data_IF_014110940198
#
_entry.id   IF_014110940198
#
_cell.length_a   1.000
_cell.length_b   1.000
_cell.length_c   1.000
_cell.angle_alpha   90.00
_cell.angle_beta   90.00
_cell.angle_gamma   90.00
#
_symmetry.space_group_name_H-M   'P 1'
#
loop_
_entity.id
_entity.type
_entity.pdbx_description
1 polymer ?
#
# COMPACT_ATOMS: atom_id res chain seq x y z
N UNK A 1 -6.43 -50.64 -42.35
CA UNK A 1 -5.03 -50.72 -43.10
C UNK A 1 -4.55 -49.17 -42.09
N UNK A 2 -3.77 -49.58 -40.87
CA UNK A 2 -2.56 -49.39 -41.09
C UNK A 2 -1.83 -48.31 -40.86
N UNK A 3 -0.83 -47.71 -39.74
CA UNK A 3 0.00 -47.82 -39.11
C UNK A 3 -0.28 -46.66 -37.95
N UNK A 4 0.24 -47.13 -36.80
CA UNK A 4 0.99 -47.15 -35.75
C UNK A 4 2.20 -46.84 -36.01
N UNK A 5 2.99 -45.68 -35.26
CA UNK A 5 4.35 -46.11 -34.96
C UNK A 5 4.49 -45.46 -33.65
N UNK A 6 4.76 -46.31 -32.78
CA UNK A 6 5.36 -46.23 -30.78
C UNK A 6 6.45 -45.54 -30.83
N UNK A 7 6.91 -44.72 -30.27
CA UNK A 7 8.00 -44.29 -29.99
C UNK A 7 8.65 -43.61 -28.62
N UNK A 8 8.68 -44.56 -27.95
CA UNK A 8 9.62 -44.61 -26.32
C UNK A 8 10.43 -43.45 -25.64
N UNK A 9 9.40 -43.16 -24.77
CA UNK A 9 10.42 -42.37 -23.23
C UNK A 9 11.70 -43.49 -22.53
N UNK A 10 12.73 -42.42 -22.72
CA UNK A 10 13.59 -43.16 -22.05
C UNK A 10 13.82 -41.71 -20.75
N UNK A 11 13.54 -42.44 -19.81
CA UNK A 11 14.12 -41.61 -18.42
C UNK A 11 15.27 -42.02 -18.38
N UNK A 12 16.10 -40.91 -17.68
CA UNK A 12 17.88 -41.04 -17.04
C UNK A 12 17.51 -40.04 -16.05
N UNK A 13 17.21 -40.71 -14.79
CA UNK A 13 17.60 -40.36 -13.52
C UNK A 13 19.40 -40.27 -13.16
N UNK A 14 19.66 -39.15 -13.54
CA UNK A 14 20.93 -38.63 -12.67
C UNK A 14 20.95 -37.60 -11.37
N UNK A 15 21.26 -37.71 -10.44
CA UNK A 15 20.96 -36.78 -9.06
C UNK A 15 21.99 -35.68 -9.07
N UNK A 16 21.61 -34.96 -8.26
CA UNK A 16 22.66 -34.14 -7.42
C UNK A 16 23.29 -32.89 -7.85
N UNK A 17 22.83 -31.67 -7.40
CA UNK A 17 23.02 -30.55 -7.57
C UNK A 17 22.79 -28.91 -7.78
N UNK A 18 22.65 -28.06 -7.09
CA UNK A 18 22.77 -26.68 -7.41
C UNK A 18 20.95 -26.10 -7.39
N UNK A 19 20.38 -25.67 -6.67
CA UNK A 19 19.22 -24.70 -6.55
C UNK A 19 19.96 -23.58 -8.00
N UNK A 20 18.97 -23.89 -8.94
CA UNK A 20 19.01 -22.86 -9.85
C UNK A 20 17.54 -22.40 -10.25
N UNK A 21 17.31 -21.69 -9.62
CA UNK A 21 15.56 -20.76 -10.00
C UNK A 21 15.83 -20.48 -10.99
N UNK A 22 14.90 -21.06 -12.26
CA UNK A 22 14.21 -20.70 -13.44
C UNK A 22 13.12 -20.03 -12.98
N UNK A 23 13.14 -19.03 -12.69
CA UNK A 23 11.71 -18.00 -12.85
C UNK A 23 11.66 -18.00 -14.16
N UNK A 24 10.55 -18.21 -14.80
CA UNK A 24 9.49 -18.34 -15.57
C UNK A 24 9.32 -16.66 -15.98
N UNK A 25 9.55 -15.99 -16.68
CA UNK A 25 9.04 -14.57 -16.84
C UNK A 25 8.19 -14.98 -18.22
N UNK A 26 6.84 -14.16 -18.09
CA UNK A 26 5.75 -14.33 -19.63
C UNK A 26 7.19 -13.36 -20.05
N UNK A 27 7.61 -13.33 -21.30
CA UNK A 27 8.44 -12.51 -22.20
C UNK A 27 7.34 -11.74 -22.73
N UNK A 28 6.68 -10.42 -22.71
CA UNK A 28 6.49 -9.19 -23.23
C UNK A 28 7.14 -9.35 -24.39
N UNK A 29 6.98 -9.54 -25.55
CA UNK A 29 7.64 -9.17 -26.53
C UNK A 29 7.40 -7.59 -27.33
N UNK A 30 8.32 -7.06 -26.71
CA UNK A 30 8.67 -5.95 -27.37
C UNK A 30 9.51 -5.62 -28.21
N UNK A 31 9.56 -4.16 -29.06
CA UNK A 31 10.46 -4.68 -30.32
C UNK A 31 11.77 -4.75 -30.24
N UNK A 32 12.62 -5.41 -31.49
CA UNK A 32 13.80 -5.77 -31.04
C UNK A 32 14.83 -4.33 -31.38
N UNK A 33 14.94 -4.29 -30.06
CA UNK A 33 16.19 -3.02 -29.96
C UNK A 33 17.71 -3.66 -30.24
N UNK A 34 18.10 -3.16 -31.01
CA UNK A 34 19.28 -3.64 -31.89
C UNK A 34 20.42 -3.62 -30.71
N UNK A 35 21.45 -4.64 -30.55
CA UNK A 35 22.69 -5.10 -29.97
C UNK A 35 23.45 -4.02 -29.31
N UNK A 36 23.77 -2.52 -29.86
CA UNK A 36 24.39 -1.55 -29.79
C UNK A 36 23.49 -0.69 -28.67
N UNK A 37 22.25 -0.74 -28.62
CA UNK A 37 21.53 -0.34 -27.61
C UNK A 37 21.60 -0.82 -26.37
N UNK A 38 21.97 -1.76 -26.18
CA UNK A 38 22.00 -2.71 -24.85
C UNK A 38 22.90 -2.71 -24.47
N UNK A 39 24.40 -2.65 -25.18
CA UNK A 39 25.55 -2.41 -24.53
C UNK A 39 25.41 -0.97 -24.23
N UNK A 40 25.12 0.39 -24.50
CA UNK A 40 25.18 1.27 -24.08
C UNK A 40 24.54 1.32 -22.79
N UNK A 41 23.35 0.71 -22.76
CA UNK A 41 22.53 0.73 -21.37
C UNK A 41 23.75 0.01 -19.94
N UNK A 42 24.31 -1.27 -20.67
CA UNK A 42 24.74 -1.36 -19.50
C UNK A 42 25.69 -0.88 -18.75
N UNK A 43 26.44 0.05 -19.38
CA UNK A 43 27.83 0.72 -19.14
C UNK A 43 27.46 1.93 -17.79
N UNK A 44 25.78 1.96 -17.30
CA UNK A 44 25.88 3.01 -16.13
C UNK A 44 25.58 2.35 -14.78
N UNK A 45 26.68 2.06 -13.94
CA UNK A 45 26.60 1.17 -13.13
C UNK A 45 26.09 2.31 -11.72
N UNK A 46 24.69 1.68 -11.34
CA UNK A 46 24.12 2.67 -10.28
C UNK A 46 25.46 2.68 -8.78
N UNK A 47 26.02 3.71 -8.18
CA UNK A 47 26.56 3.89 -7.60
C UNK A 47 25.89 4.63 -5.62
N UNK A 48 24.75 5.32 -6.33
CA UNK A 48 24.26 5.94 -5.10
C UNK A 48 22.95 6.14 -5.24
N UNK A 49 21.65 5.94 -4.16
CA UNK A 49 20.43 5.88 -4.18
C UNK A 49 20.30 6.45 -2.54
N UNK A 50 19.00 7.75 -3.90
CA UNK A 50 18.18 8.39 -2.48
C UNK A 50 17.04 7.25 -2.09
N UNK A 51 16.80 7.40 -0.80
CA UNK A 51 15.36 7.13 -0.17
C UNK A 51 14.33 7.90 0.63
N UNK A 52 13.51 7.83 -0.04
CA UNK A 52 12.36 9.14 0.74
C UNK A 52 11.16 8.04 1.32
N UNK A 53 10.33 9.00 2.50
CA UNK A 53 8.94 8.80 2.51
C UNK A 53 8.42 9.87 2.39
N UNK A 54 7.36 10.35 1.74
CA UNK A 54 6.59 10.52 1.16
C UNK A 54 4.72 11.08 1.35
N UNK A 55 3.98 11.69 1.14
CA UNK A 55 2.45 11.61 1.94
C UNK A 55 2.07 11.24 3.34
N UNK A 56 1.35 10.51 3.53
CA UNK A 56 0.42 10.54 5.16
C UNK A 56 2.25 8.76 5.13
N UNK A 57 1.99 9.04 6.47
CA UNK A 57 2.57 8.29 7.07
C UNK A 57 2.17 6.34 7.22
N UNK A 58 2.63 5.55 7.22
CA UNK A 58 1.81 4.16 7.53
C UNK A 58 2.94 3.19 8.33
N UNK A 59 2.07 2.37 8.97
CA UNK A 59 2.83 1.44 9.81
C UNK A 59 3.80 0.43 8.80
N UNK A 60 5.22 0.03 8.71
CA UNK A 60 6.08 -0.83 7.61
C UNK A 60 6.76 -0.04 6.80
N UNK A 61 6.43 1.77 6.84
CA UNK A 61 7.52 2.45 6.35
C UNK A 61 9.35 2.24 6.12
N UNK A 62 9.32 2.40 8.18
CA UNK A 62 10.66 1.55 8.45
C UNK A 62 11.09 0.57 7.96
N UNK A 63 9.94 -0.31 7.33
CA UNK A 63 10.78 -1.82 6.89
C UNK A 63 10.81 -1.55 5.92
N UNK A 64 10.56 -0.92 5.02
CA UNK A 64 10.92 -0.27 3.54
C UNK A 64 12.04 0.10 3.56
N UNK A 65 12.35 1.24 4.32
CA UNK A 65 13.88 2.23 4.08
C UNK A 65 14.48 0.92 4.95
N UNK A 66 14.38 -0.08 5.77
CA UNK A 66 16.08 -0.55 5.71
C UNK A 66 16.10 -1.86 5.13
N UNK A 67 14.75 -2.51 4.50
CA UNK A 67 14.90 -3.30 3.31
C UNK A 67 15.73 -2.23 2.09
N UNK A 68 15.85 -1.27 1.24
CA UNK A 68 16.53 -0.21 0.61
C UNK A 68 17.68 0.16 1.18
N UNK A 69 18.05 0.16 2.31
CA UNK A 69 19.59 0.51 2.72
C UNK A 69 19.97 -0.84 2.86
N UNK A 70 19.46 -1.83 3.24
CA UNK A 70 20.64 -2.93 3.58
C UNK A 70 20.62 -3.94 1.74
N UNK A 71 19.72 -3.41 1.05
CA UNK A 71 19.74 -4.42 -0.44
C UNK A 71 20.83 -3.18 -1.27
N UNK A 72 21.04 -1.68 -0.84
CA UNK A 72 21.93 -0.51 -1.71
C UNK A 72 23.41 -0.96 -1.44
N UNK A 73 23.38 -1.30 -0.12
CA UNK A 73 24.56 -1.54 0.93
C UNK A 73 25.56 -2.99 0.28
N UNK A 74 24.45 -4.08 0.69
CA UNK A 74 24.79 -5.42 0.14
C UNK A 74 25.53 -5.57 -1.12
N UNK A 75 25.34 -4.44 -2.32
CA UNK A 75 25.47 -4.59 -3.51
C UNK A 75 26.55 -3.31 -3.90
N UNK A 76 27.15 -3.29 -2.34
CA UNK A 76 28.15 -1.75 -2.74
C UNK A 76 27.47 -0.62 -3.40
N UNK A 77 26.01 0.14 -3.33
CA UNK A 77 26.04 0.88 -3.89
C UNK A 77 25.56 1.84 -2.51
N UNK A 78 25.74 3.37 -1.93
CA UNK A 78 25.82 4.03 -1.43
C UNK A 78 24.36 4.56 -0.95
N UNK A 79 23.86 4.57 0.08
CA UNK A 79 22.53 5.17 0.49
C UNK A 79 22.40 6.94 0.92
N UNK A 80 21.71 7.15 0.83
CA UNK A 80 20.87 8.74 1.15
C UNK A 80 19.74 8.60 1.29
N UNK A 81 19.03 9.08 2.95
CA UNK A 81 18.21 9.36 3.38
C UNK A 81 17.76 10.46 3.42
N UNK A 82 16.67 11.00 2.36
CA UNK A 82 16.24 12.14 2.45
C UNK A 82 14.93 12.34 3.31
N UNK A 83 15.25 13.56 4.24
CA UNK A 83 14.05 13.72 5.34
C UNK A 83 12.78 14.78 4.61
N UNK A 84 11.86 14.68 5.10
CA UNK A 84 10.87 15.03 4.93
C UNK A 84 10.41 15.15 3.05
N UNK A 85 10.65 13.98 2.73
CA UNK A 85 10.36 13.97 1.44
C UNK A 85 10.80 14.68 0.24
N UNK A 86 9.89 14.94 -0.46
CA UNK A 86 10.08 16.03 -2.12
C UNK A 86 10.84 17.54 -0.80
N UNK A 87 10.06 17.95 0.07
CA UNK A 87 10.40 19.01 1.14
C UNK A 87 12.38 18.97 1.11
N UNK A 88 12.68 17.46 1.98
CA UNK A 88 13.85 17.48 1.80
C UNK A 88 15.04 17.77 0.74
N UNK A 89 14.53 16.82 -0.28
CA UNK A 89 15.41 16.91 -1.10
C UNK A 89 15.36 18.97 -2.11
N UNK A 90 14.46 19.94 -1.74
CA UNK A 90 14.44 21.07 -1.57
C UNK A 90 15.28 22.03 -0.79
N UNK A 91 14.98 21.60 0.11
CA UNK A 91 15.83 22.14 1.61
C UNK A 91 17.17 21.29 1.65
N UNK A 92 17.66 20.39 0.62
CA UNK A 92 18.92 19.42 1.09
C UNK A 92 19.33 18.96 2.43
N UNK A 93 17.49 18.70 3.02
CA UNK A 93 17.85 17.73 4.40
C UNK A 93 17.81 16.41 4.34
N UNK A 94 19.10 15.81 4.24
CA UNK A 94 19.50 14.67 4.27
C UNK A 94 20.86 14.19 4.97
N UNK A 95 20.43 12.80 5.42
CA UNK A 95 21.62 11.70 5.92
C UNK A 95 22.02 11.01 5.45
N UNK A 96 23.74 10.34 5.54
CA UNK A 96 24.39 9.72 4.98
C UNK A 96 23.55 8.21 5.78
N UNK A 97 23.13 6.53 4.90
CA UNK A 97 22.59 5.70 5.16
C UNK A 97 23.24 4.50 4.88
N UNK A 98 23.32 3.67 6.25
CA UNK A 98 24.55 2.33 6.38
C UNK A 98 23.84 1.54 6.98
N UNK A 99 24.26 0.09 7.26
CA UNK A 99 23.38 -0.59 7.75
C UNK A 99 23.07 -0.52 8.94
N UNK A 100 23.72 0.01 9.66
CA UNK A 100 23.23 0.48 11.51
C UNK A 100 22.54 1.51 11.65
N UNK A 101 22.15 2.60 10.78
CA UNK A 101 21.46 3.60 10.37
C UNK A 101 19.90 2.92 10.58
N UNK A 102 19.47 1.73 10.03
CA UNK A 102 18.80 1.36 9.78
C UNK A 102 18.64 -0.39 10.78
N UNK A 103 18.81 0.12 11.60
CA UNK A 103 19.49 -1.04 13.09
C UNK A 103 17.50 -0.92 13.98
N UNK A 104 17.05 -1.74 14.27
CA UNK A 104 16.42 -1.55 15.30
C UNK A 104 14.77 -0.52 14.92
N UNK A 105 15.04 -0.73 13.49
CA UNK A 105 13.55 -0.13 13.16
C UNK A 105 12.69 -1.04 12.54
N UNK A 106 12.43 -1.82 11.93
CA UNK A 106 11.72 -2.86 11.68
C UNK A 106 10.52 -3.22 12.48
N UNK A 107 10.44 -3.02 13.77
CA UNK A 107 9.27 -2.99 14.27
C UNK A 107 8.54 -1.54 14.85
N UNK A 108 9.49 -0.04 14.23
CA UNK A 108 8.85 0.92 14.41
C UNK A 108 7.79 1.23 13.45
N UNK A 109 6.74 1.95 14.02
CA UNK A 109 5.85 2.50 13.21
C UNK A 109 6.08 3.79 12.66
N UNK A 110 5.36 4.49 11.67
CA UNK A 110 5.95 6.20 11.59
C UNK A 110 7.22 5.51 10.45
N UNK A 111 7.86 6.60 10.62
CA UNK A 111 9.00 6.76 9.62
C UNK A 111 10.26 7.85 10.00
N UNK A 112 11.72 6.95 9.93
CA UNK A 112 13.04 7.21 10.24
C UNK A 112 13.27 8.74 9.65
N UNK A 113 12.71 8.91 8.26
CA UNK A 113 12.89 9.82 7.83
C UNK A 113 11.86 11.21 7.44
N UNK A 114 10.75 11.18 8.67
CA UNK A 114 9.91 12.08 8.80
C UNK A 114 9.35 12.19 7.12
N UNK A 115 7.89 12.10 6.98
CA UNK A 115 7.32 12.80 5.86
C UNK A 115 6.56 14.27 5.83
N UNK A 116 6.64 14.43 4.36
CA UNK A 116 5.45 15.70 4.42
C UNK A 116 5.25 15.77 3.33
N UNK A 117 3.73 16.62 3.02
CA UNK A 117 3.25 16.84 1.44
C UNK A 117 4.35 18.13 1.29
N UNK A 118 4.58 18.67 -0.01
CA UNK A 118 5.11 19.19 -0.63
C UNK A 118 4.33 20.65 -1.41
N UNK A 119 3.77 21.46 -2.08
CA UNK A 119 3.09 21.87 -2.63
C UNK A 119 3.96 22.87 -3.42
N UNK A 120 5.12 23.35 -2.89
CA UNK A 120 6.48 23.77 -3.65
C UNK A 120 6.95 22.81 -4.73
N UNK A 121 7.01 21.39 -4.62
CA UNK A 121 7.62 20.29 -5.22
C UNK A 121 6.69 20.13 -6.99
N UNK A 122 5.40 20.67 -6.50
CA UNK A 122 4.79 20.68 -7.85
C UNK A 122 4.95 21.47 -8.83
N UNK A 123 5.96 22.68 -8.51
CA UNK A 123 5.97 23.37 -9.16
C UNK A 123 7.57 23.07 -9.65
N UNK A 124 7.79 23.65 -11.44
CA UNK A 124 9.03 23.66 -11.78
C UNK A 124 9.86 23.95 -11.16
N UNK A 125 10.01 25.89 -10.14
CA UNK A 125 11.16 25.73 -9.35
C UNK A 125 11.39 24.93 -8.12
N UNK A 126 10.45 24.46 -8.11
CA UNK A 126 10.44 23.60 -6.43
C UNK A 126 11.64 21.85 -7.47
N UNK A 127 10.72 21.72 -8.29
CA UNK A 127 11.21 20.32 -8.79
C UNK A 127 12.76 20.65 -9.02
N UNK A 128 13.20 21.64 -9.99
CA UNK A 128 14.91 22.28 -10.00
C UNK A 128 15.53 22.15 -8.86
N UNK A 129 15.04 23.00 -7.64
CA UNK A 129 15.99 22.69 -6.73
C UNK A 129 16.04 21.72 -5.91
N UNK A 130 15.47 20.77 -6.47
CA UNK A 130 15.39 19.27 -5.80
C UNK A 130 16.10 18.73 -6.46
N UNK A 131 16.48 18.57 -7.94
CA UNK A 131 16.96 18.54 -8.79
C UNK A 131 18.54 18.44 -8.65
N UNK A 132 18.88 19.97 -8.60
CA UNK A 132 20.08 20.38 -7.79
C UNK A 132 20.49 19.87 -6.64
N UNK A 133 19.31 19.39 -5.61
CA UNK A 133 20.47 18.49 -4.70
C UNK A 133 20.68 16.93 -4.98
N UNK A 134 19.88 16.49 -6.19
CA UNK A 134 20.05 15.24 -6.71
C UNK A 134 21.49 14.92 -7.35
N UNK A 135 21.59 16.10 -7.94
CA UNK A 135 23.15 16.53 -8.97
C UNK A 135 24.30 16.26 -7.87
N UNK A 136 23.88 17.61 -6.86
CA UNK A 136 25.04 17.60 -5.55
C UNK A 136 25.34 16.05 -5.35
N UNK A 137 24.14 15.47 -4.22
CA UNK A 137 24.56 14.35 -4.18
C UNK A 137 24.77 13.40 -4.60
N UNK A 138 25.09 13.18 -6.36
CA UNK A 138 25.26 12.44 -7.52
C UNK A 138 24.33 11.10 -7.46
N UNK A 139 23.27 11.00 -7.02
CA UNK A 139 22.24 10.43 -7.04
C UNK A 139 21.65 9.38 -8.23
N UNK A 140 22.08 8.51 -8.35
CA UNK A 140 21.60 7.75 -9.48
C UNK A 140 20.14 7.24 -9.62
N UNK A 141 19.26 7.10 -8.58
CA UNK A 141 18.23 6.94 -8.69
C UNK A 141 17.65 7.26 -6.95
N UNK A 142 16.33 7.63 -6.89
CA UNK A 142 15.36 7.71 -6.05
C UNK A 142 14.42 6.41 -5.17
N UNK A 143 14.40 5.76 -4.82
CA UNK A 143 13.55 4.95 -3.61
C UNK A 143 12.42 6.07 -3.11
N UNK A 144 10.92 6.07 -3.54
CA UNK A 144 9.93 6.96 -3.08
C UNK A 144 9.00 5.91 -2.44
N UNK A 145 8.85 6.36 -1.31
CA UNK A 145 7.96 5.00 -0.02
C UNK A 145 6.52 5.86 0.03
N UNK A 146 5.57 5.72 -0.89
CA UNK A 146 4.30 6.50 -0.08
C UNK A 146 3.02 6.22 -1.27
N UNK A 147 2.20 6.90 -1.49
CA UNK A 147 0.94 7.01 -1.93
C UNK A 147 1.08 7.71 -3.71
N UNK A 148 0.08 7.49 -4.36
CA UNK A 148 -0.12 8.11 -5.88
C UNK A 148 0.97 9.48 -6.23
N UNK A 149 -0.16 10.11 -5.36
CA UNK A 149 1.17 11.83 -5.46
C UNK A 149 2.42 11.45 -5.23
N UNK A 150 3.01 10.75 -4.78
CA UNK A 150 4.67 10.43 -4.43
C UNK A 150 5.12 9.64 -5.65
N UNK A 151 4.48 8.86 -6.01
CA UNK A 151 4.92 8.47 -7.78
C UNK A 151 5.09 9.36 -8.63
N UNK A 152 3.78 10.12 -8.59
CA UNK A 152 3.36 11.16 -9.61
C UNK A 152 4.90 11.89 -9.28
N UNK A 153 4.89 12.66 -8.91
CA UNK A 153 6.57 13.66 -8.04
C UNK A 153 7.92 12.84 -8.30
N UNK A 154 8.19 11.70 -8.28
CA UNK A 154 9.01 10.67 -8.63
C UNK A 154 9.19 10.63 -9.93
N UNK A 155 8.06 10.62 -10.64
CA UNK A 155 8.18 10.70 -12.07
C UNK A 155 8.06 12.21 -12.63
N UNK A 156 7.83 13.20 -11.91
CA UNK A 156 7.75 14.21 -12.86
C UNK A 156 9.22 14.70 -12.34
N UNK A 157 9.94 14.28 -11.12
CA UNK A 157 11.50 14.71 -11.08
C UNK A 157 12.43 14.05 -11.84
N UNK A 158 12.17 12.91 -12.35
CA UNK A 158 12.80 11.67 -13.14
C UNK A 158 12.85 12.78 -14.66
N UNK A 159 12.05 13.00 -15.48
CA UNK A 159 11.31 13.50 -16.61
C UNK A 159 11.92 14.71 -16.51
N UNK A 160 12.16 15.97 -15.31
CA UNK A 160 12.68 16.95 -15.31
C UNK A 160 14.38 16.52 -15.39
N UNK A 161 15.01 15.81 -14.70
CA UNK A 161 16.43 15.11 -14.64
C UNK A 161 16.45 15.09 -16.11
N UNK A 162 15.74 14.53 -16.94
CA UNK A 162 16.24 14.00 -18.34
C UNK A 162 15.94 15.34 -19.45
N UNK A 163 15.24 15.94 -19.41
CA UNK A 163 15.37 17.32 -20.01
C UNK A 163 16.68 18.32 -19.56
N UNK A 164 17.30 18.07 -18.44
CA UNK A 164 18.75 19.03 -18.16
C UNK A 164 19.86 17.58 -18.36
N UNK A 165 19.39 16.80 -19.35
CA UNK A 165 20.75 15.76 -19.74
C UNK A 165 21.12 15.03 -18.42
N UNK A 166 20.78 15.28 -17.11
CA UNK A 166 20.55 14.24 -15.94
C UNK A 166 20.05 12.92 -15.91
N UNK A 167 20.94 11.82 -15.71
CA UNK A 167 19.89 10.29 -15.60
C UNK A 167 19.29 9.98 -14.40
N UNK A 168 18.11 10.12 -13.89
CA UNK A 168 17.59 9.66 -12.33
C UNK A 168 16.60 8.60 -12.62
N UNK A 169 16.86 7.31 -12.23
CA UNK A 169 16.03 6.56 -12.42
C UNK A 169 14.79 6.63 -10.87
N UNK A 170 13.99 6.34 -10.74
CA UNK A 170 12.85 6.22 -9.64
C UNK A 170 12.44 5.24 -9.46
N UNK A 171 12.33 4.54 -8.21
CA UNK A 171 11.25 3.37 -7.66
C UNK A 171 10.36 3.39 -7.11
N UNK A 172 8.90 3.41 -7.40
CA UNK A 172 7.87 3.50 -6.09
C UNK A 172 7.73 2.00 -5.14
N UNK A 173 7.31 2.56 -3.93
CA UNK A 173 7.00 1.56 -3.02
C UNK A 173 5.22 1.98 -2.87
N UNK A 174 4.43 1.61 -2.84
CA UNK A 174 3.36 1.67 -2.20
C UNK A 174 3.03 1.58 -0.54
N UNK A 175 2.95 2.91 -0.09
CA UNK A 175 2.83 2.74 1.13
C UNK A 175 1.73 3.71 1.63
N UNK A 176 0.73 3.05 1.78
CA UNK A 176 -0.44 3.87 2.52
C UNK A 176 -1.67 3.24 3.32
N UNK A 177 -2.26 3.50 4.21
CA UNK A 177 -3.27 2.81 5.00
C UNK A 177 -4.50 2.10 4.10
N UNK A 178 -4.71 3.29 3.51
CA UNK A 178 -5.89 3.49 2.22
C UNK A 178 -6.29 2.39 1.52
N UNK A 179 -5.07 1.83 1.16
CA UNK A 179 -5.07 0.21 -0.13
C UNK A 179 -5.59 0.81 -1.51
N UNK A 180 -5.40 2.13 -1.99
CA UNK A 180 -6.30 2.76 -2.58
C UNK A 180 -5.46 2.74 -3.82
N UNK A 181 -4.32 2.46 -3.98
CA UNK A 181 -3.28 2.66 -5.22
C UNK A 181 -3.55 1.94 -6.30
N UNK A 182 -3.78 2.11 -7.56
CA UNK A 182 -4.88 1.06 -8.76
C UNK A 182 -3.83 0.52 -9.19
N UNK A 183 -2.47 0.19 -8.90
CA UNK A 183 -1.67 -0.64 -9.49
C UNK A 183 -1.51 -1.47 -9.07
N UNK A 184 -1.73 -1.85 -7.13
CA UNK A 184 -1.31 -2.69 -6.29
C UNK A 184 -2.84 -3.54 -4.98
N UNK A 185 -2.80 -4.41 -5.31
CA UNK A 185 -3.74 -4.92 -4.67
C UNK A 185 -3.70 -5.04 -3.15
N UNK A 186 -2.11 -4.44 -2.71
CA UNK A 186 -1.97 -4.10 -1.09
C UNK A 186 -0.82 -3.04 -1.11
N UNK A 187 -1.15 -2.28 -0.09
CA UNK A 187 -0.15 -1.48 0.35
C UNK A 187 0.62 -1.67 1.46
N UNK A 188 1.39 -1.05 2.00
CA UNK A 188 1.94 -1.07 3.11
C UNK A 188 1.00 -0.35 4.11
N UNK A 189 1.26 -0.28 5.59
CA UNK A 189 0.84 -0.01 6.51
C UNK A 189 -1.38 -0.78 6.49
N UNK A 190 -1.84 -1.08 5.69
CA UNK A 190 -3.16 -1.70 5.50
C UNK A 190 -3.55 -2.50 6.35
N UNK A 191 -2.70 -3.66 6.21
CA UNK A 191 -3.23 -5.04 7.69
C UNK A 191 -2.91 -4.70 8.96
N UNK A 192 -1.95 -3.61 9.32
CA UNK A 192 -2.07 -2.54 10.88
C UNK A 192 -3.10 -1.97 11.37
N UNK A 193 -3.26 -0.77 10.04
CA UNK A 193 -4.50 -0.11 10.13
C UNK A 193 -5.54 -1.07 10.54
N UNK A 194 -6.45 -1.81 9.74
CA UNK A 194 -7.21 -3.05 9.95
C UNK A 194 -7.27 -3.31 11.43
N UNK A 195 -6.01 -3.92 12.08
CA UNK A 195 -5.49 -4.88 13.19
C UNK A 195 -5.68 -3.92 14.23
N UNK A 196 -5.56 -2.56 14.26
CA UNK A 196 -5.41 -1.56 15.02
C UNK A 196 -7.33 -0.82 15.43
N UNK A 197 -7.76 -1.20 13.93
CA UNK A 197 -9.24 -0.57 14.18
C UNK A 197 -10.14 -2.03 14.69
N UNK A 198 -9.75 -3.14 14.35
CA UNK A 198 -10.62 -4.14 15.02
C UNK A 198 -9.97 -4.03 16.80
N UNK A 199 -8.99 -4.13 17.42
CA UNK A 199 -8.29 -3.98 18.34
C UNK A 199 -9.37 -3.18 19.46
N UNK A 200 -9.61 -1.56 18.82
CA UNK A 200 -10.44 -0.82 19.31
C UNK A 200 -11.80 -1.46 19.13
N UNK A 201 -12.59 -1.83 17.93
CA UNK A 201 -13.67 -2.11 17.86
C UNK A 201 -14.21 -3.04 19.06
N UNK A 202 -13.29 -4.33 19.34
CA UNK A 202 -13.71 -5.89 20.33
C UNK A 202 -13.41 -4.88 21.59
N UNK A 203 -12.55 -4.22 21.99
CA UNK A 203 -13.04 -2.98 23.23
C UNK A 203 -14.27 -2.51 23.62
N UNK A 204 -14.88 -2.20 22.20
CA UNK A 204 -15.95 -1.42 21.53
C UNK A 204 -17.03 -2.03 22.68
N UNK A 205 -17.08 -3.65 21.81
CA UNK A 205 -17.90 -4.54 21.84
C UNK A 205 -18.34 -5.01 23.15
N UNK A 206 -17.00 -5.11 23.94
CA UNK A 206 -16.75 -5.36 25.55
C UNK A 206 -18.57 -4.64 26.28
N UNK A 207 -18.46 -3.39 26.43
CA UNK A 207 -18.80 -2.47 26.66
C UNK A 207 -19.96 -2.17 26.20
N UNK A 208 -20.05 -2.38 24.79
CA UNK A 208 -21.70 -2.24 24.01
C UNK A 208 -22.53 -3.52 24.44
N UNK A 209 -21.65 -4.62 24.63
CA UNK A 209 -22.94 -5.93 25.04
C UNK A 209 -23.72 -5.80 26.43
N UNK A 210 -22.51 -5.23 27.29
CA UNK A 210 -23.10 -5.18 29.01
C UNK A 210 -24.35 -3.82 28.98
N UNK A 211 -24.00 -3.00 27.81
CA UNK A 211 -25.35 -1.83 27.84
C UNK A 211 -26.37 -1.92 27.13
N UNK A 212 -26.06 -3.15 25.87
CA UNK A 212 -27.40 -3.46 25.42
C UNK A 212 -27.28 -1.98 24.58
N UNK A 213 -26.10 -1.67 23.35
CA UNK A 213 -25.89 -0.31 22.75
C UNK A 213 -25.28 -0.94 21.54
N UNK A 214 -26.08 0.31 20.39
CA UNK A 214 -25.28 0.74 19.35
C UNK A 214 -23.88 1.42 19.01
N UNK A 215 -22.81 0.79 18.57
CA UNK A 215 -22.28 1.85 18.41
C UNK A 215 -21.64 1.93 17.04
N UNK A 216 -21.44 3.44 16.82
CA UNK A 216 -20.99 3.90 15.19
C UNK A 216 -19.62 4.28 15.30
N UNK A 217 -19.01 3.42 14.43
CA UNK A 217 -17.28 3.51 15.17
C UNK A 217 -16.81 4.40 13.26
N UNK A 218 -16.22 4.97 13.78
CA UNK A 218 -15.46 6.24 11.89
C UNK A 218 -14.20 5.37 11.99
N UNK A 219 -13.65 5.04 10.76
CA UNK A 219 -12.41 4.70 10.20
C UNK A 219 -11.99 5.06 9.26
N UNK A 220 -10.80 5.09 8.76
CA UNK A 220 -9.72 6.03 8.33
C UNK A 220 -10.24 5.55 6.55
N UNK A 221 -9.71 5.95 5.79
CA UNK A 221 -9.67 5.16 4.23
C UNK A 221 -9.98 6.31 3.22
N UNK A 222 -10.02 7.54 3.33
CA UNK A 222 -9.59 8.52 2.47
C UNK A 222 -11.20 8.30 1.87
N UNK A 223 -11.10 8.13 0.21
CA UNK A 223 -11.92 8.17 -0.69
C UNK A 223 -12.20 6.76 -0.68
N UNK A 224 -11.68 5.59 -0.23
CA UNK A 224 -11.81 4.48 -0.20
C UNK A 224 -12.65 3.69 0.85
N UNK A 225 -13.24 2.96 0.32
CA UNK A 225 -13.78 1.64 1.83
C UNK A 225 -13.44 0.26 2.28
N UNK A 226 -11.72 0.54 1.86
CA UNK A 226 -11.10 -0.77 1.48
C UNK A 226 -10.87 -1.35 3.25
N UNK A 227 -10.92 -0.02 3.97
CA UNK A 227 -10.09 -0.77 4.82
C UNK A 227 -11.72 -1.03 5.63
N UNK A 228 -12.43 0.03 5.61
CA UNK A 228 -13.88 -0.18 6.74
C UNK A 228 -14.69 -1.82 6.41
N UNK A 229 -14.28 -1.84 4.78
CA UNK A 229 -15.30 -3.20 4.45
C UNK A 229 -14.27 -4.21 5.16
N UNK A 230 -12.70 -4.35 5.30
CA UNK A 230 -11.89 -5.59 6.24
C UNK A 230 -12.39 -5.43 7.18
N UNK A 231 -11.78 -4.29 7.76
CA UNK A 231 -12.54 -3.88 9.51
C UNK A 231 -13.98 -4.79 9.95
N UNK A 232 -15.23 -4.29 8.59
CA UNK A 232 -16.65 -4.63 9.23
C UNK A 232 -16.61 -6.66 9.30
N UNK A 233 -16.50 -7.02 7.88
CA UNK A 233 -16.27 -8.29 8.21
C UNK A 233 -15.34 -8.90 9.11
N UNK A 234 -14.07 -8.64 9.99
CA UNK A 234 -13.42 -9.02 10.54
C UNK A 234 -14.13 -8.91 12.03
N UNK A 235 -15.07 -7.69 12.12
CA UNK A 235 -15.56 -7.77 13.59
C UNK A 235 -17.20 -7.87 13.36
N UNK A 236 -17.23 -8.51 11.85
CA UNK A 236 -19.10 -8.91 12.26
C UNK A 236 -19.82 -7.74 12.35
N UNK A 237 -19.86 -6.77 12.13
CA UNK A 237 -20.41 -5.34 11.87
C UNK A 237 -22.02 -5.67 11.31
N UNK A 238 -22.44 -5.63 12.01
CA UNK A 238 -24.29 -5.01 11.48
C UNK A 238 -24.54 -4.30 10.00
N UNK A 239 -23.74 -3.28 10.19
CA UNK A 239 -23.67 -2.97 8.53
C UNK A 239 -22.01 -1.86 8.72
N UNK A 240 -21.55 -1.67 7.44
CA UNK A 240 -20.68 -1.07 7.01
C UNK A 240 -20.86 -0.11 5.83
N UNK A 241 -20.64 1.25 6.16
CA UNK A 241 -20.87 2.26 5.18
C UNK A 241 -19.50 2.34 4.54
N UNK A 242 -19.80 2.89 3.01
CA UNK A 242 -18.34 2.69 1.96
C UNK A 242 -18.50 3.82 1.19
N UNK A 243 -17.63 4.82 0.45
CA UNK A 243 -17.56 5.59 -0.42
C UNK A 243 -18.48 4.89 -1.67
N UNK A 244 -18.05 3.47 -2.54
CA UNK A 244 -18.14 3.17 -3.49
C UNK A 244 -19.27 2.85 -3.81
N UNK A 245 -20.51 3.36 -2.34
CA UNK A 245 -21.81 2.93 -2.43
C UNK A 245 -22.70 3.84 -1.93
N UNK A 246 -23.25 4.08 -2.95
CA UNK A 246 -24.40 5.09 -2.45
C UNK A 246 -25.44 4.32 -1.20
N UNK A 247 -25.42 5.42 0.02
CA UNK A 247 -26.42 5.16 1.02
C UNK A 247 -27.46 4.90 0.96
N UNK A 248 -28.19 4.01 1.15
CA UNK A 248 -29.87 3.90 1.63
C UNK A 248 -29.89 3.73 3.00
N UNK A 249 -30.28 4.87 3.80
CA UNK A 249 -30.33 4.57 4.98
C UNK A 249 -31.21 3.59 5.46
N UNK A 250 -32.39 3.84 5.30
CA UNK A 250 -33.16 2.53 5.86
C UNK A 250 -33.03 1.15 5.49
N UNK A 251 -32.73 0.63 4.01
CA UNK A 251 -32.14 -0.70 3.63
C UNK A 251 -31.03 -0.37 4.68
N UNK A 252 -29.99 -0.37 4.65
CA UNK A 252 -28.23 -0.27 5.13
C UNK A 252 -28.38 -0.14 6.35
N UNK A 253 -28.66 0.20 6.74
CA UNK A 253 -28.62 0.54 8.66
C UNK A 253 -30.08 0.01 9.73
N UNK A 254 -31.32 0.52 8.84
CA UNK A 254 -32.79 0.53 9.97
C UNK A 254 -33.23 -0.69 9.90
N UNK A 255 -33.56 -1.24 8.49
CA UNK A 255 -33.77 -2.66 8.37
C UNK A 255 -32.86 -3.69 8.87
N UNK A 256 -31.63 -3.51 8.82
CA UNK A 256 -30.40 -4.23 9.67
C UNK A 256 -30.84 -4.60 10.94
N UNK A 257 -30.66 -3.50 11.66
CA UNK A 257 -30.75 -3.34 13.20
C UNK A 257 -32.21 -3.66 13.69
N UNK A 258 -33.40 -4.22 12.64
CA UNK A 258 -34.83 -4.18 13.51
C UNK A 258 -34.95 -6.19 13.13
N UNK A 259 -34.51 -6.11 12.03
CA UNK A 259 -34.02 -7.72 11.54
C UNK A 259 -33.48 -8.56 12.98
N UNK A 260 -32.31 -7.64 13.08
CA UNK A 260 -31.17 -8.20 13.94
C UNK A 260 -32.05 -8.28 15.45
N UNK A 261 -32.66 -7.33 15.95
CA UNK A 261 -33.35 -6.95 16.68
C UNK A 261 -34.92 -8.44 17.24
N UNK A 262 -35.13 -8.66 15.72
CA UNK A 262 -36.39 -9.65 16.12
C UNK A 262 -35.31 -11.36 15.85
N UNK A 263 -34.52 -11.23 15.78
CA UNK A 263 -33.63 -12.07 16.15
C UNK A 263 -32.77 -12.21 17.56
N UNK A 264 -33.47 -11.05 18.44
CA UNK A 264 -32.82 -11.54 20.08
C UNK A 264 -31.39 -10.82 19.81
N UNK A 265 -30.90 -10.20 18.42
CA UNK A 265 -29.55 -8.91 19.45
C UNK A 265 -30.20 -7.87 19.76
N UNK A 266 -29.43 -7.18 20.96
CA UNK A 266 -29.10 -6.45 21.68
C UNK A 266 -28.65 -5.51 21.79
N UNK A 267 -27.55 -5.79 20.98
CA UNK A 267 -25.98 -4.58 20.65
C UNK A 267 -26.14 -4.87 18.98
N UNK A 268 -25.44 -3.31 18.59
CA UNK A 268 -25.11 -3.33 16.72
C UNK A 268 -24.15 -2.72 16.92
N UNK A 269 -23.10 -3.15 15.72
CA UNK A 269 -21.89 -2.21 14.81
C UNK A 269 -22.22 -1.53 13.92
N UNK A 270 -21.91 -0.25 13.69
CA UNK A 270 -22.08 0.12 12.29
C UNK A 270 -20.34 0.98 12.13
N UNK A 271 -19.78 0.31 11.09
CA UNK A 271 -18.43 0.50 10.93
C UNK A 271 -19.08 2.10 9.55
N UNK A 272 -18.23 2.61 9.73
CA UNK A 272 -18.20 3.88 8.62
C UNK A 272 -16.84 4.54 8.00
N UNK A 273 -16.81 4.33 6.92
CA UNK A 273 -15.57 4.78 6.23
C UNK A 273 -15.69 6.71 6.35
N UNK A 274 -14.70 7.13 6.37
CA UNK A 274 -14.81 8.89 6.69
C UNK A 274 -15.07 9.20 5.10
N UNK A 275 -15.28 8.42 4.45
CA UNK A 275 -15.49 8.98 2.64
C UNK A 275 -16.61 8.65 2.59
N UNK A 276 -17.33 8.01 3.39
CA UNK A 276 -19.26 7.44 3.03
C UNK A 276 -19.99 8.29 3.65
N UNK A 277 -19.67 8.84 4.69
CA UNK A 277 -20.54 9.70 5.63
C UNK A 277 -19.94 10.37 7.09
N UNK A 278 -20.81 11.24 7.84
CA UNK A 278 -19.88 11.85 8.93
C UNK A 278 -20.52 10.92 10.10
N UNK A 279 -20.31 9.96 11.05
CA UNK A 279 -20.91 9.24 12.02
C UNK A 279 -21.58 9.66 12.63
N UNK A 280 -21.32 10.99 13.37
CA UNK A 280 -22.14 12.09 14.20
C UNK A 280 -24.01 12.11 13.48
N UNK A 281 -23.74 12.32 12.39
CA UNK A 281 -24.88 12.66 11.58
C UNK A 281 -25.43 10.97 11.27
N UNK A 282 -25.03 9.75 11.18
CA UNK A 282 -25.23 8.37 11.40
C UNK A 282 -26.01 8.57 12.73
N UNK A 283 -25.32 8.60 13.55
CA UNK A 283 -26.03 8.32 14.66
C UNK A 283 -27.14 8.92 15.51
N UNK A 284 -27.25 10.40 14.80
CA UNK A 284 -28.49 10.90 15.45
C UNK A 284 -29.77 10.43 14.08
N UNK A 285 -29.34 10.09 13.13
CA UNK A 285 -30.21 9.30 12.13
C UNK A 285 -30.94 8.16 12.64
N UNK A 286 -30.00 7.11 13.15
CA UNK A 286 -30.13 5.51 13.76
C UNK A 286 -31.28 6.19 15.18
N UNK A 287 -30.85 7.08 15.84
CA UNK A 287 -31.95 7.32 17.32
C UNK A 287 -32.92 7.60 16.54
N UNK A 288 -33.39 8.99 15.78
CA UNK A 288 -34.71 9.48 15.48
C UNK A 288 -35.56 7.79 14.68
N UNK A 289 -34.80 7.21 13.86
CA UNK A 289 -35.47 6.35 12.79
C UNK A 289 -35.77 4.60 13.95
N UNK A 290 -34.95 4.58 15.07
CA UNK A 290 -35.28 3.34 16.00
C UNK A 290 -34.84 3.41 17.60
N UNK A 291 -34.67 4.27 17.51
CA UNK A 291 -35.49 4.86 19.10
C UNK A 291 -33.88 4.21 20.14
N UNK A 292 -32.75 3.98 19.08
CA UNK A 292 -31.52 3.90 20.19
C UNK A 292 -30.37 4.84 20.39
N UNK A 293 -29.94 4.85 21.14
CA UNK A 293 -28.71 6.14 21.03
C UNK A 293 -27.92 5.61 20.76
N UNK A 294 -27.50 5.64 19.55
CA UNK A 294 -25.73 4.59 19.82
C UNK A 294 -24.83 5.80 20.16
N UNK A 295 -23.60 4.92 20.97
CA UNK A 295 -22.08 5.64 20.95
C UNK A 295 -21.12 5.59 19.47
N UNK A 296 -20.57 7.33 19.63
CA UNK A 296 -19.53 7.28 18.20
C UNK A 296 -18.84 7.04 19.06
N UNK A 297 -17.91 6.62 17.67
CA UNK A 297 -16.11 6.64 18.34
C UNK A 297 -15.72 7.02 16.95
N UNK A 298 -14.55 7.71 16.44
CA UNK A 298 -13.81 8.46 15.43
C UNK A 298 -12.43 7.65 15.89
N UNK A 299 -12.11 6.59 15.00
CA UNK A 299 -10.61 6.30 15.48
C UNK A 299 -9.44 7.04 15.14
N UNK A 300 -9.78 7.51 13.93
CA UNK A 300 -8.73 8.60 13.40
C UNK A 300 -7.17 8.36 13.17
N UNK A 301 -6.08 8.94 13.61
CA UNK A 301 -4.86 8.55 13.61
C UNK A 301 -4.35 7.74 14.35
N UNK A 302 -5.03 7.03 15.13
CA UNK A 302 -4.17 6.25 15.91
C UNK A 302 -4.05 5.05 14.90
N UNK A 303 -5.16 4.81 13.88
CA UNK A 303 -4.60 3.69 12.80
C UNK A 303 -3.62 4.35 11.90
N UNK A 304 -2.58 5.11 12.00
CA UNK A 304 -1.70 5.60 11.35
C UNK A 304 0.01 5.23 12.39
N UNK A 305 -0.38 5.05 13.52
CA UNK A 305 0.74 4.35 14.55
C UNK A 305 0.55 2.89 14.61
N UNK A 306 1.53 2.45 15.54
CA UNK A 306 1.90 1.56 16.12
C UNK A 306 2.83 0.27 15.33
N UNK A 307 3.22 -0.42 15.83
CA UNK A 307 4.05 -1.46 15.14
C UNK A 307 3.65 -2.37 14.04
N UNK A 308 4.59 -1.88 12.84
CA UNK A 308 3.72 -3.05 12.09
C UNK A 308 3.62 -4.84 11.96
N UNK A 309 2.33 -4.55 11.52
CA UNK A 309 1.79 -6.66 11.51
C UNK A 309 3.73 -7.21 10.97
N UNK A 310 3.00 -8.19 10.98
CA UNK A 310 3.94 -9.44 10.44
C UNK A 310 4.00 -9.54 8.56
N UNK A 311 3.07 -8.97 8.13
CA UNK A 311 2.57 -8.66 6.41
C UNK A 311 3.24 -7.79 6.28
N UNK A 312 2.69 -6.33 7.03
CA UNK A 312 3.43 -5.40 6.46
C UNK A 312 4.76 -5.41 6.62
N UNK A 313 5.48 -5.93 7.55
CA UNK A 313 7.26 -6.07 8.31
C UNK A 313 7.63 -7.11 6.59
N UNK A 314 6.82 -8.25 6.18
CA UNK A 314 7.49 -9.06 5.30
C UNK A 314 7.08 -8.48 3.73
N UNK A 315 5.85 -7.60 3.41
CA UNK A 315 5.82 -7.14 2.68
C UNK A 315 6.77 -5.62 1.65
N UNK A 316 7.14 -5.01 2.62
CA UNK A 316 7.63 -3.78 2.97
C UNK A 316 9.35 -3.96 2.45
N UNK A 317 10.05 -5.79 3.42
CA UNK A 317 11.06 -5.75 3.00
C UNK A 317 10.97 -6.35 1.54
N UNK A 318 10.08 -7.32 0.73
CA UNK A 318 10.45 -7.94 -0.21
C UNK A 318 10.29 -6.75 -0.97
N UNK A 319 9.73 -5.17 -1.19
CA UNK A 319 9.05 -4.34 -2.15
C UNK A 319 10.47 -3.24 -2.01
N UNK A 320 11.14 -3.33 -0.88
CA UNK A 320 12.07 -2.66 -0.45
C UNK A 320 13.54 -3.37 -1.34
N UNK A 321 13.41 -4.68 -1.01
CA UNK A 321 14.87 -5.55 -1.88
C UNK A 321 14.46 -5.84 -3.60
N UNK A 322 13.41 -5.47 -3.65
CA UNK A 322 12.52 -5.37 -5.32
C UNK A 322 13.00 -4.47 -5.71
N UNK A 323 12.97 -3.45 -5.37
CA UNK A 323 12.81 -1.65 -5.63
C UNK A 323 14.30 -1.48 -6.26
N UNK A 324 15.25 -1.97 -5.03
CA UNK A 324 16.76 -1.90 -5.41
C UNK A 324 17.41 -2.75 -6.71
N UNK A 325 16.77 -3.93 -6.34
CA UNK A 325 17.10 -4.81 -7.30
C UNK A 325 16.88 -4.25 -8.97
N UNK A 326 15.48 -3.95 -9.28
CA UNK A 326 15.20 -2.93 -10.29
C UNK A 326 16.10 -2.31 -10.66
N UNK A 327 16.25 -0.69 -9.70
CA UNK A 327 17.35 0.18 -10.05
C UNK A 327 18.91 -0.51 -10.29
N UNK A 328 18.85 -1.40 -9.90
CA UNK A 328 20.69 -1.99 -10.21
C UNK A 328 20.57 -2.99 -11.88
N UNK A 329 19.22 -3.20 -12.00
CA UNK A 329 19.14 -3.85 -13.26
C UNK A 329 18.71 -2.77 -14.42
N UNK A 330 18.40 -1.41 -14.19
CA UNK A 330 18.32 -0.46 -14.89
C UNK A 330 16.64 -0.67 -15.31
N UNK A 331 16.16 -1.13 -14.97
CA UNK A 331 14.54 -1.42 -15.17
C UNK A 331 13.85 0.00 -15.80
N UNK A 332 14.23 1.59 -14.91
CA UNK A 332 13.67 2.83 -15.45
C UNK A 332 13.06 2.77 -14.27
N UNK A 333 11.83 3.52 -14.95
CA UNK A 333 11.13 4.17 -13.67
C UNK A 333 9.95 3.04 -13.65
N UNK A 334 9.88 2.87 -12.13
CA UNK A 334 8.90 1.80 -11.85
C UNK A 334 8.04 1.90 -10.30
N UNK A 335 7.88 1.40 -10.61
CA UNK A 335 6.26 0.80 -9.15
C UNK A 335 6.37 -0.50 -8.81
N UNK A 336 6.50 -1.15 -7.42
CA UNK A 336 7.01 -2.32 -6.90
C UNK A 336 5.71 -2.64 -6.36
N UNK A 337 4.87 -3.29 -7.36
CA UNK A 337 3.05 -3.46 -7.14
C UNK A 337 3.14 -4.46 -6.73
N UNK A 338 2.08 -5.49 -5.74
CA UNK A 338 1.26 -6.66 -5.15
C UNK A 338 0.32 -6.88 -6.55
N UNK A 339 0.64 -8.01 -7.20
CA UNK A 339 -0.73 -8.27 -8.65
C UNK A 339 -0.90 -9.77 -7.87
N UNK A 340 -1.84 -10.58 -7.31
CA UNK A 340 -2.46 -11.91 -7.80
C UNK A 340 -1.42 -12.73 -6.96
N UNK A 341 -1.22 -12.04 -5.33
CA UNK A 341 -0.38 -12.65 -4.09
C UNK A 341 1.26 -12.41 -4.98
N UNK A 342 2.07 -11.86 -5.98
CA UNK A 342 3.04 -11.58 -6.53
C UNK A 342 3.36 -10.36 -6.15
N UNK A 343 4.79 -10.08 -6.29
CA UNK A 343 5.33 -8.54 -6.30
C UNK A 343 5.50 -8.69 -8.27
N UNK A 344 4.89 -7.56 -8.48
CA UNK A 344 5.18 -7.03 -10.04
C UNK A 344 6.26 -5.94 -10.03
N UNK A 345 6.64 -5.90 -10.53
CA UNK A 345 7.61 -4.47 -11.58
C UNK A 345 7.09 -4.12 -12.43
N UNK A 346 6.19 -2.55 -12.78
CA UNK A 346 5.36 -2.21 -13.36
C UNK A 346 6.13 -1.11 -13.80
N UNK A 347 5.73 -0.79 -15.03
CA UNK A 347 6.64 1.11 -15.46
C UNK A 347 5.27 1.72 -14.78
N UNK A 348 5.82 2.88 -14.07
CA UNK A 348 5.44 3.79 -13.67
C UNK A 348 4.36 4.91 -13.96
N UNK A 349 4.53 5.11 -15.65
CA UNK A 349 3.51 5.55 -16.64
C UNK A 349 2.26 5.34 -16.30
N UNK A 350 2.66 3.88 -16.99
CA UNK A 350 1.35 2.63 -16.97
C UNK A 350 0.55 2.41 -15.38
N UNK A 351 1.64 2.62 -14.10
CA UNK A 351 1.68 1.70 -13.25
C UNK A 351 0.22 3.11 -12.64
N UNK A 352 0.30 4.54 -12.96
CA UNK A 352 -0.03 5.40 -12.66
C UNK A 352 -1.34 5.72 -13.37
N UNK A 353 -1.61 4.99 -14.35
CA UNK A 353 -2.94 4.94 -15.11
C UNK A 353 -4.00 4.17 -15.04
N UNK A 354 -3.18 2.75 -14.17
CA UNK A 354 -4.33 1.59 -13.46
C UNK A 354 -5.00 2.21 -12.76
N UNK A 355 -6.44 1.82 -12.40
CA UNK A 355 -7.38 1.90 -11.76
C UNK A 355 -7.67 0.64 -11.04
N UNK A 356 -8.09 0.72 -9.56
CA UNK A 356 -8.63 -0.30 -8.66
C UNK A 356 -9.79 -0.62 -8.81
N UNK A 357 -10.34 -2.20 -9.09
CA UNK A 357 -11.76 -1.80 -8.58
C UNK A 357 -12.27 -2.55 -7.60
N UNK A 358 -13.29 -2.13 -7.13
CA UNK A 358 -13.59 -2.18 -5.67
C UNK A 358 -14.40 -3.63 -5.37
N UNK A 359 -13.75 -4.33 -5.50
CA UNK A 359 -14.49 -5.76 -5.48
C UNK A 359 -15.47 -5.98 -4.37
N UNK A 360 -16.37 -5.54 -5.33
CA UNK A 360 -18.25 -6.08 -4.72
C UNK A 360 -18.35 -7.13 -3.93
N UNK A 361 -17.67 -8.38 -4.69
CA UNK A 361 -17.97 -9.29 -3.58
C UNK A 361 -18.06 -9.75 -2.65
N UNK A 362 -16.78 -9.16 -1.76
CA UNK A 362 -16.97 -8.92 -0.83
C UNK A 362 -17.60 -8.42 0.09
N UNK A 363 -18.67 -7.33 -0.22
CA UNK A 363 -19.51 -6.47 0.04
C UNK A 363 -20.82 -7.21 0.10
N UNK A 364 -20.99 -8.40 -1.16
CA UNK A 364 -21.43 -9.36 -0.85
C UNK A 364 -21.43 -10.61 0.38
N UNK A 365 -20.03 -11.01 0.33
CA UNK A 365 -20.16 -11.59 1.75
C UNK A 365 -20.31 -10.90 2.89
N UNK A 366 -20.27 -9.69 2.85
CA UNK A 366 -20.49 -8.63 4.51
C UNK A 366 -21.71 -9.23 4.33
N UNK A 367 -22.81 -8.55 3.19
CA UNK A 367 -24.46 -9.13 3.16
C UNK A 367 -24.78 -10.34 3.57
N UNK A 368 -23.92 -11.29 3.11
CA UNK A 368 -24.61 -12.16 3.02
C UNK A 368 -24.43 -13.19 4.82
N UNK A 369 -23.31 -12.41 5.49
CA UNK A 369 -23.08 -13.10 7.00
C UNK A 369 -23.48 -12.75 7.75
N UNK A 370 -24.54 -10.89 7.45
CA UNK A 370 -24.92 -9.92 8.03
C UNK A 370 -26.64 -10.06 8.11
N UNK A 371 -27.20 -10.80 6.93
CA UNK A 371 -28.35 -10.87 6.66
C UNK A 371 -29.32 -11.93 7.14
N UNK A 372 -28.37 -13.28 7.44
CA UNK A 372 -29.12 -14.44 8.14
C UNK A 372 -29.83 -14.74 9.38
N UNK A 373 -30.05 -13.20 9.81
CA UNK A 373 -30.93 -13.14 10.97
C UNK A 373 -32.14 -13.83 10.71
N UNK A 374 -31.98 -15.15 10.83
CA UNK A 374 -33.26 -16.30 10.80
C UNK A 374 -34.07 -16.62 9.43
N UNK A 375 -32.82 -17.79 9.27
CA UNK A 375 -34.05 -18.81 8.11
C UNK A 375 -33.65 -20.27 9.86
N UNK A 376 -35.09 -19.72 10.01
CA UNK A 376 -35.71 -21.03 10.85
C UNK A 376 -37.00 -21.15 10.46
#
# INVERSE_FOLDING_TARGET
MEKILTGNMKKRIVGVGGFRDTILFPLVRGPALTNSIWRKHMEQQVKRIGVLTSGGDAPGMNAAIRAVVRSAVGRGIGCVGIRRGWNGLIGSDFVPMDTSSVSHIIEKGGTLLYTARSEEFRTIAGQDKALATCKLLGLDAIVAIGGDGTFRGALDLSRRAAETGYHLQVAGIPATIDNDIGCSHYTIGFDTACNTAIECIDKLRDTMQSHERCSVVEVMGRHAGYLALSVGISVGATAVLIPERKLEFERDIVEKIRRARLAGTTHYMVVVAEGAGNAMEISHQIHEAVGIDPRVTVLGHIQRGGSPSAKDRETASQMGYRAVRAIAENFGNCVIATQEGRLAVLNMEDALKMTKEFGMERYQILEALTNNWGGI
#
